data_IF_942230754799
#
_entry.id   IF_942230754799
#
_cell.length_a   1.000
_cell.length_b   1.000
_cell.length_c   1.000
_cell.angle_alpha   90.00
_cell.angle_beta   90.00
_cell.angle_gamma   90.00
#
_symmetry.space_group_name_H-M   'P 1'
#
loop_
_entity.id
_entity.type
_entity.pdbx_description
1 polymer ?
#
# COMPACT_ATOMS: atom_id res chain seq x y z
N UNK A 1 5.75 -6.16 16.09
CA UNK A 1 5.27 -7.53 15.70
C UNK A 1 5.78 -7.80 14.51
N UNK A 2 6.27 -8.89 13.72
CA UNK A 2 6.16 -9.04 12.36
C UNK A 2 6.11 -11.05 12.41
N UNK A 3 5.80 -11.05 10.97
CA UNK A 3 5.97 -11.90 11.11
C UNK A 3 6.83 -12.49 10.12
N UNK A 4 7.25 -13.87 9.82
CA UNK A 4 8.98 -13.99 9.38
C UNK A 4 8.31 -15.45 8.54
N UNK A 5 8.95 -15.81 7.31
CA UNK A 5 8.85 -17.02 6.75
C UNK A 5 9.62 -18.32 7.23
N UNK A 6 8.89 -19.10 7.08
CA UNK A 6 9.58 -20.58 7.51
C UNK A 6 9.06 -21.56 6.33
N UNK A 7 8.91 -22.57 6.09
CA UNK A 7 8.21 -23.31 5.11
C UNK A 7 7.12 -22.81 4.38
N UNK A 8 6.26 -21.71 4.86
CA UNK A 8 5.36 -21.43 4.42
C UNK A 8 6.02 -19.54 4.54
N UNK A 9 5.78 -19.06 2.92
CA UNK A 9 6.53 -17.83 2.44
C UNK A 9 5.38 -16.86 2.20
N UNK A 10 5.86 -15.50 2.09
CA UNK A 10 4.83 -14.15 2.30
C UNK A 10 4.49 -13.87 1.12
N UNK A 11 5.04 -14.73 -0.12
CA UNK A 11 4.31 -14.58 -1.69
C UNK A 11 3.60 -15.34 -1.82
N UNK A 12 3.16 -16.73 -1.09
CA UNK A 12 2.25 -17.44 -1.32
C UNK A 12 1.77 -17.87 -0.43
N UNK A 13 1.88 -18.08 0.82
CA UNK A 13 0.81 -19.02 1.78
C UNK A 13 -0.25 -17.63 2.72
N UNK A 14 0.46 -16.63 2.93
CA UNK A 14 0.11 -15.71 3.74
C UNK A 14 0.78 -14.47 3.61
N UNK A 15 -0.37 -13.21 3.93
CA UNK A 15 0.03 -11.81 3.41
C UNK A 15 1.08 -11.12 5.01
N UNK A 16 2.33 -10.77 4.72
CA UNK A 16 3.04 -10.31 6.03
C UNK A 16 2.29 -9.45 7.03
N UNK A 17 2.35 -9.48 7.95
CA UNK A 17 1.53 -8.59 8.89
C UNK A 17 2.69 -8.26 10.11
N UNK A 18 2.91 -6.91 10.36
CA UNK A 18 3.86 -6.44 10.63
C UNK A 18 3.54 -4.62 10.98
N UNK A 19 3.87 -4.34 12.87
CA UNK A 19 3.76 -3.22 13.03
C UNK A 19 4.10 -3.01 14.54
N UNK A 20 3.65 -1.89 14.94
CA UNK A 20 3.69 -1.51 16.61
C UNK A 20 2.29 -2.08 17.42
N UNK A 21 2.28 -2.47 18.70
CA UNK A 21 1.28 -3.22 19.41
C UNK A 21 1.78 -1.91 20.73
N UNK A 22 0.64 -0.83 20.76
CA UNK A 22 0.57 -0.08 21.86
C UNK A 22 -0.42 -0.66 23.01
N UNK A 23 0.00 -0.39 24.12
CA UNK A 23 -0.81 -0.27 25.54
C UNK A 23 -0.87 0.93 25.56
N UNK A 24 -2.40 1.57 26.02
CA UNK A 24 -2.59 2.10 26.64
C UNK A 24 -2.41 2.31 28.28
N UNK A 25 -3.25 2.91 29.06
CA UNK A 25 -2.64 2.24 30.89
C UNK A 25 -4.39 1.43 31.06
N UNK A 26 -3.99 0.52 31.63
CA UNK A 26 -4.78 -0.54 32.02
C UNK A 26 -5.05 -1.63 30.62
N UNK A 27 -4.86 -1.74 29.18
CA UNK A 27 -4.29 -2.52 28.38
C UNK A 27 -3.61 -3.50 28.80
N UNK A 28 -4.46 -4.55 28.71
CA UNK A 28 -3.58 -5.87 28.85
C UNK A 28 -3.08 -6.95 27.86
N UNK A 29 -3.95 -6.77 26.75
CA UNK A 29 -4.04 -7.26 25.71
C UNK A 29 -4.29 -6.80 24.08
N UNK A 30 -3.42 -6.86 23.12
CA UNK A 30 -3.76 -6.68 21.86
C UNK A 30 -3.73 -7.68 20.81
N UNK A 31 -4.59 -7.67 19.49
CA UNK A 31 -4.57 -8.67 18.75
C UNK A 31 -4.45 -8.26 17.18
N UNK A 32 -3.41 -8.73 16.55
CA UNK A 32 -3.75 -8.80 14.92
C UNK A 32 -3.74 -9.72 14.35
N UNK A 33 -4.17 -9.21 13.10
CA UNK A 33 -4.47 -10.51 11.79
C UNK A 33 -3.25 -10.75 10.76
N UNK A 34 -3.49 -11.87 10.60
CA UNK A 34 -2.16 -12.70 9.48
C UNK A 34 -3.83 -13.02 8.41
N UNK A 35 -3.50 -12.66 7.36
CA UNK A 35 -3.95 -13.16 5.79
C UNK A 35 -3.67 -14.08 5.60
N UNK A 36 -4.03 -15.74 5.64
CA UNK A 36 -3.81 -16.62 4.70
C UNK A 36 -4.33 -16.66 3.30
N UNK A 37 -3.23 -17.13 2.50
CA UNK A 37 -3.95 -17.21 1.02
C UNK A 37 -4.30 -18.36 0.80
N UNK A 38 -5.18 -19.02 0.08
CA UNK A 38 -5.54 -19.96 -0.68
C UNK A 38 -4.52 -20.47 -2.45
N UNK A 39 -4.67 -21.18 -2.45
CA UNK A 39 -4.43 -21.54 -3.48
C UNK A 39 -4.14 -22.64 -4.29
N UNK A 40 -3.37 -23.49 -5.11
CA UNK A 40 -3.54 -24.58 -6.22
C UNK A 40 -2.33 -25.71 -5.84
N UNK A 41 -1.98 -25.61 -4.74
CA UNK A 41 -0.17 -26.41 -4.57
C UNK A 41 -0.55 -27.30 -3.71
N UNK A 42 -0.21 -28.62 -3.62
CA UNK A 42 -0.19 -29.53 -2.86
C UNK A 42 1.27 -29.45 -2.37
N UNK A 43 1.48 -28.66 -0.87
CA UNK A 43 2.22 -28.35 -0.40
C UNK A 43 2.41 -29.24 1.14
N UNK A 44 1.77 -29.51 1.66
CA UNK A 44 1.46 -30.13 3.35
C UNK A 44 1.36 -29.22 4.11
N UNK A 45 1.67 -29.84 5.08
CA UNK A 45 1.80 -28.29 6.22
C UNK A 45 3.13 -28.11 6.61
N UNK A 46 2.63 -26.40 6.49
CA UNK A 46 3.40 -25.44 6.02
C UNK A 46 3.90 -24.37 7.49
N UNK A 47 4.40 -23.64 7.63
CA UNK A 47 4.63 -22.92 9.07
C UNK A 47 5.64 -21.69 9.22
N UNK A 48 5.05 -20.60 9.78
CA UNK A 48 5.45 -19.42 9.83
C UNK A 48 6.08 -19.07 10.99
N UNK A 49 6.63 -17.90 11.66
CA UNK A 49 6.54 -17.01 12.82
C UNK A 49 6.17 -15.82 13.53
N UNK A 50 5.72 -15.79 14.00
CA UNK A 50 5.26 -14.61 15.01
C UNK A 50 6.44 -13.98 15.64
N UNK A 51 6.65 -13.05 15.31
CA UNK A 51 7.81 -12.35 16.79
C UNK A 51 7.76 -11.17 17.11
N UNK A 52 7.96 -11.08 18.41
CA UNK A 52 7.76 -9.58 19.16
C UNK A 52 9.10 -8.82 19.26
N UNK A 53 9.48 -8.08 18.82
CA UNK A 53 10.50 -6.93 18.98
C UNK A 53 10.73 -5.76 19.35
N UNK A 54 11.52 -5.40 19.87
CA UNK A 54 12.14 -3.66 19.76
C UNK A 54 11.13 -3.06 21.13
N UNK A 55 10.99 -3.54 22.60
CA UNK A 55 10.14 -3.30 23.41
C UNK A 55 10.19 -1.77 23.96
N UNK A 56 9.15 -0.86 23.93
CA UNK A 56 9.63 -0.05 24.58
C UNK A 56 9.11 1.09 25.52
N UNK A 57 9.47 2.19 26.69
CA UNK A 57 8.24 3.22 27.57
C UNK A 57 8.60 2.12 28.27
N UNK A 58 9.80 1.34 29.17
CA UNK A 58 9.87 0.02 30.13
C UNK A 58 9.24 -1.30 30.14
N UNK A 59 8.92 -1.20 28.96
CA UNK A 59 8.22 -3.10 28.42
C UNK A 59 9.31 -3.58 27.98
N UNK A 60 9.45 -4.69 28.92
CA UNK A 60 10.18 -5.97 28.36
C UNK A 60 9.49 -7.07 28.02
N UNK A 61 10.05 -7.95 26.68
CA UNK A 61 9.83 -9.04 26.36
C UNK A 61 9.55 -9.91 27.46
N UNK A 62 7.98 -10.82 27.17
CA UNK A 62 8.46 -12.38 28.30
C UNK A 62 8.90 -13.33 27.53
N UNK A 63 9.27 -14.58 28.02
CA UNK A 63 9.69 -15.41 27.77
C UNK A 63 9.38 -16.25 26.43
N UNK A 64 8.10 -16.05 25.83
CA UNK A 64 7.71 -16.63 24.76
C UNK A 64 7.34 -15.17 23.61
N UNK A 65 8.82 -14.57 23.32
CA UNK A 65 8.59 -13.52 22.74
C UNK A 65 8.09 -13.91 21.03
N UNK A 66 8.23 -15.06 20.85
CA UNK A 66 8.03 -15.81 19.37
C UNK A 66 6.88 -16.97 19.77
N UNK A 67 5.98 -17.05 18.59
CA UNK A 67 5.53 -18.14 18.19
C UNK A 67 5.54 -18.66 16.72
N UNK A 68 5.19 -20.42 16.70
CA UNK A 68 5.27 -20.94 15.12
C UNK A 68 3.77 -20.66 15.14
N UNK A 69 3.51 -20.77 13.64
CA UNK A 69 1.96 -20.67 13.23
C UNK A 69 1.64 -21.76 12.08
N UNK A 70 1.26 -22.84 12.26
CA UNK A 70 1.48 -23.97 11.43
C UNK A 70 -0.15 -23.88 9.98
N UNK A 71 0.40 -23.54 9.04
CA UNK A 71 -0.62 -23.41 7.81
C UNK A 71 -1.05 -24.80 7.51
N UNK A 72 -1.78 -25.52 7.39
CA UNK A 72 -2.72 -27.01 7.00
C UNK A 72 -3.03 -27.03 5.61
N UNK A 73 -2.57 -27.54 4.58
CA UNK A 73 -2.85 -27.65 3.88
C UNK A 73 -4.09 -28.23 3.57
N UNK A 74 -5.71 -28.02 2.53
CA UNK A 74 -6.36 -29.03 2.04
C UNK A 74 -6.63 -30.27 1.76
N UNK A 75 -5.35 -31.12 1.15
CA UNK A 75 -5.29 -32.04 0.62
C UNK A 75 -5.80 -32.34 -0.64
N UNK A 76 -6.48 -31.60 -1.53
CA UNK A 76 -7.06 -31.79 -2.43
C UNK A 76 -7.38 -30.59 -3.39
N UNK A 77 -6.53 -30.29 -4.47
CA UNK A 77 -6.31 -28.88 -5.18
C UNK A 77 -6.93 -29.44 -6.21
N UNK A 78 -7.62 -28.08 -6.65
CA UNK A 78 -8.27 -28.08 -8.19
C UNK A 78 -6.81 -28.08 -9.17
N UNK A 79 -7.38 -28.80 -10.28
CA UNK A 79 -6.40 -28.77 -11.41
C UNK A 79 -6.50 -27.55 -12.23
N UNK A 80 -7.29 -26.53 -12.20
CA UNK A 80 -6.45 -25.16 -12.54
C UNK A 80 -6.03 -24.07 -11.76
N UNK A 81 -5.21 -23.27 -12.03
CA UNK A 81 -4.96 -22.51 -10.90
C UNK A 81 -6.06 -21.84 -10.22
N UNK A 82 -6.32 -21.59 -8.82
CA UNK A 82 -7.25 -21.05 -8.21
C UNK A 82 -7.62 -19.52 -8.60
N UNK A 83 -6.35 -18.75 -8.89
CA UNK A 83 -7.05 -17.06 -9.03
C UNK A 83 -7.29 -17.36 -10.28
N UNK A 84 -7.62 -18.14 -10.96
CA UNK A 84 -9.00 -18.33 -12.45
C UNK A 84 -10.51 -18.08 -11.70
N UNK A 85 -10.77 -18.53 -10.28
CA UNK A 85 -11.72 -18.04 -9.83
C UNK A 85 -12.03 -16.69 -9.45
N UNK A 86 -13.88 -16.17 -10.06
CA UNK A 86 -13.61 -15.42 -9.51
C UNK A 86 -14.02 -14.68 -7.98
N UNK A 87 -14.20 -15.74 -7.39
CA UNK A 87 -14.46 -15.05 -5.76
C UNK A 87 -12.74 -14.91 -4.77
N UNK A 88 -11.77 -16.26 -5.57
CA UNK A 88 -10.14 -16.15 -5.24
C UNK A 88 -9.94 -15.08 -5.67
N UNK A 89 -9.93 -14.60 -7.25
CA UNK A 89 -9.20 -13.34 -7.74
C UNK A 89 -9.57 -12.03 -6.99
N UNK A 90 -11.32 -11.81 -6.37
CA UNK A 90 -11.57 -10.28 -5.53
C UNK A 90 -11.18 -10.78 -3.93
N UNK A 91 -11.43 -11.74 -3.46
CA UNK A 91 -10.79 -11.85 -2.71
C UNK A 91 -9.27 -11.86 -2.29
N UNK A 92 -8.48 -11.95 -2.89
CA UNK A 92 -6.90 -11.40 -3.12
C UNK A 92 -6.74 -10.35 -3.46
N UNK A 93 -7.23 -9.52 -4.30
CA UNK A 93 -7.37 -8.01 -4.01
C UNK A 93 -7.54 -7.23 -2.98
N UNK A 94 -8.57 -7.78 -1.72
CA UNK A 94 -8.85 -7.23 -0.75
C UNK A 94 -7.49 -7.33 0.26
N UNK A 95 -6.62 -8.41 -0.14
CA UNK A 95 -5.59 -8.91 0.84
C UNK A 95 -4.33 -8.13 0.47
N UNK A 96 -4.47 -7.95 -1.23
CA UNK A 96 -2.93 -7.63 -1.99
C UNK A 96 -3.21 -5.58 -1.57
N UNK A 97 -4.57 -5.22 -2.10
CA UNK A 97 -4.59 -3.66 -1.89
C UNK A 97 -4.72 -3.26 -0.44
N UNK A 98 -6.11 -3.85 0.18
CA UNK A 98 -6.41 -3.24 1.45
C UNK A 98 -6.27 -4.08 2.78
N UNK A 99 -5.07 -4.89 2.61
CA UNK A 99 -4.13 -5.57 3.74
C UNK A 99 -5.65 -6.22 4.86
N UNK A 100 -6.77 -6.56 4.17
CA UNK A 100 -7.71 -6.67 4.48
C UNK A 100 -8.75 -8.45 4.39
N UNK A 101 -9.28 -9.02 5.21
CA UNK A 101 -10.57 -9.75 4.34
C UNK A 101 -11.51 -8.69 3.51
N UNK A 102 -12.04 -9.28 2.63
CA UNK A 102 -13.47 -8.88 1.57
C UNK A 102 -14.56 -9.43 2.82
N UNK A 103 -14.99 -8.10 2.86
CA UNK A 103 -16.50 -7.83 3.23
C UNK A 103 -17.40 -8.38 2.02
N UNK A 104 -18.79 -9.10 2.58
CA UNK A 104 -19.56 -9.97 1.82
C UNK A 104 -20.06 -8.91 0.88
N UNK A 105 -20.60 -7.86 0.93
CA UNK A 105 -20.90 -7.24 -0.08
C UNK A 105 -20.11 -6.53 -1.00
N UNK A 106 -18.59 -6.16 -0.79
CA UNK A 106 -17.75 -5.89 -1.85
C UNK A 106 -17.31 -7.23 -2.69
N UNK A 107 -17.64 -8.35 -1.60
CA UNK A 107 -16.81 -9.28 -2.66
C UNK A 107 -17.97 -9.64 -3.14
N UNK A 108 -19.27 -9.85 -2.88
CA UNK A 108 -20.37 -10.30 -4.19
C UNK A 108 -20.60 -9.13 -5.03
N UNK A 109 -20.29 -8.14 -4.56
CA UNK A 109 -20.77 -7.38 -5.98
C UNK A 109 -19.57 -7.51 -7.32
N UNK A 110 -18.24 -7.40 -6.62
CA UNK A 110 -17.22 -7.47 -7.69
C UNK A 110 -17.13 -8.79 -8.39
N UNK A 111 -17.25 -9.82 -7.60
CA UNK A 111 -17.50 -11.36 -8.34
C UNK A 111 -18.50 -11.60 -9.21
N UNK A 112 -19.41 -10.82 -8.71
CA UNK A 112 -20.89 -10.70 -10.09
C UNK A 112 -20.55 -10.15 -10.99
N UNK A 113 -19.53 -8.90 -10.73
CA UNK A 113 -19.26 -8.06 -12.40
C UNK A 113 -18.62 -8.82 -13.13
N UNK A 114 -17.89 -10.15 -12.63
CA UNK A 114 -16.75 -11.20 -13.45
C UNK A 114 -17.69 -12.14 -14.21
N UNK A 115 -18.51 -12.49 -13.16
CA UNK A 115 -19.42 -13.76 -13.37
C UNK A 115 -20.79 -12.59 -14.73
N UNK A 116 -21.14 -12.17 -14.94
CA UNK A 116 -22.00 -11.80 -15.99
C UNK A 116 -21.28 -12.15 -17.40
N UNK A 117 -19.82 -12.13 -17.32
CA UNK A 117 -19.05 -13.04 -18.80
C UNK A 117 -19.87 -13.95 -19.21
N UNK A 118 -20.31 -15.34 -18.17
CA UNK A 118 -20.21 -16.44 -18.46
C UNK A 118 -19.13 -16.97 -18.80
N UNK A 119 -18.95 -18.25 -20.12
CA UNK A 119 -17.62 -18.25 -20.07
C UNK A 119 -16.66 -17.39 -21.39
N UNK A 120 -17.08 -16.48 -21.86
CA UNK A 120 -16.49 -15.46 -22.41
C UNK A 120 -15.14 -15.02 -21.90
N UNK A 121 -14.16 -15.39 -22.40
CA UNK A 121 -13.03 -15.09 -22.36
C UNK A 121 -12.49 -13.70 -22.29
N UNK A 122 -12.33 -13.17 -22.95
CA UNK A 122 -12.33 -11.63 -23.62
C UNK A 122 -13.16 -10.29 -22.97
N UNK A 123 -14.12 -10.95 -22.29
CA UNK A 123 -15.07 -10.57 -21.29
C UNK A 123 -14.52 -10.23 -19.91
N UNK A 124 -13.91 -11.74 -19.82
CA UNK A 124 -13.13 -11.93 -18.08
C UNK A 124 -12.45 -11.07 -18.38
N UNK A 125 -11.74 -11.17 -19.06
CA UNK A 125 -10.29 -10.45 -18.82
C UNK A 125 -10.52 -8.87 -18.73
N UNK A 126 -11.46 -8.36 -19.81
CA UNK A 126 -12.14 -7.01 -19.65
C UNK A 126 -12.16 -6.46 -17.79
N UNK A 127 -13.23 -7.84 -17.43
CA UNK A 127 -13.51 -7.53 -16.15
C UNK A 127 -12.61 -7.47 -15.48
N UNK A 128 -11.68 -8.58 -14.93
CA UNK A 128 -10.34 -8.63 -14.05
C UNK A 128 -9.93 -7.13 -14.01
N UNK A 129 -9.78 -6.82 -15.10
CA UNK A 129 -8.52 -5.33 -15.51
C UNK A 129 -9.73 -4.42 -14.84
N UNK A 130 -10.64 -4.23 -15.18
CA UNK A 130 -11.53 -3.14 -14.48
C UNK A 130 -11.54 -3.03 -12.69
N UNK A 131 -11.80 -4.92 -12.12
CA UNK A 131 -11.66 -5.06 -10.70
C UNK A 131 -10.67 -4.58 -10.33
N UNK A 132 -9.27 -4.85 -10.83
CA UNK A 132 -7.98 -4.77 -10.50
C UNK A 132 -7.67 -3.05 -10.33
N UNK A 133 -8.66 -2.09 -11.18
CA UNK A 133 -8.03 -0.91 -11.44
C UNK A 133 -9.21 -0.18 -10.83
N UNK A 134 -10.06 -0.62 -10.12
CA UNK A 134 -11.55 -0.29 -9.34
C UNK A 134 -10.70 0.10 -7.49
N UNK A 135 -9.85 -0.93 -7.16
CA UNK A 135 -9.02 -1.10 -5.79
C UNK A 135 -8.19 -0.76 -5.92
N UNK A 136 -7.36 -0.33 -6.82
CA UNK A 136 -6.60 0.70 -6.80
C UNK A 136 -6.33 2.57 -6.84
N UNK A 137 -8.28 2.69 -7.36
CA UNK A 137 -8.85 4.18 -7.07
C UNK A 137 -9.98 4.15 -6.35
N UNK A 138 -9.67 3.34 -5.42
CA UNK A 138 -11.10 2.84 -4.62
C UNK A 138 -10.79 4.13 -3.07
N UNK A 139 -11.45 4.55 -2.11
CA UNK A 139 -11.13 5.55 -1.21
C UNK A 139 -10.17 4.99 -0.47
N UNK A 140 -10.54 3.82 0.20
CA UNK A 140 -9.38 2.91 1.17
C UNK A 140 -8.58 2.94 0.27
N UNK A 141 -8.00 2.74 -0.83
CA UNK A 141 -6.63 2.26 -1.13
C UNK A 141 -6.08 4.23 -1.18
N UNK A 142 -6.67 5.23 -1.80
CA UNK A 142 -6.40 6.29 -1.89
C UNK A 142 -5.94 7.31 -0.52
N UNK A 143 -6.61 7.00 0.34
CA UNK A 143 -6.45 7.76 1.39
C UNK A 143 -5.56 6.72 2.76
N UNK A 144 -4.79 5.37 2.08
CA UNK A 144 -4.42 4.80 3.27
C UNK A 144 -2.83 4.57 1.74
N UNK A 145 -2.73 3.43 1.18
CA UNK A 145 -1.12 3.26 0.34
C UNK A 145 -1.17 4.18 -0.51
N UNK A 146 -1.91 4.98 -1.10
CA UNK A 146 -1.25 5.91 -1.88
C UNK A 146 -0.79 7.01 -1.33
N UNK A 147 -1.62 7.48 0.02
CA UNK A 147 -1.41 8.89 1.12
C UNK A 147 0.29 8.19 1.48
N UNK A 148 0.69 6.90 2.12
CA UNK A 148 1.69 6.54 2.12
C UNK A 148 3.08 6.77 1.25
N UNK A 149 2.65 6.63 -0.18
CA UNK A 149 3.71 7.09 -1.13
C UNK A 149 3.59 8.09 -0.87
N UNK A 150 2.83 9.08 -0.89
CA UNK A 150 2.81 10.59 -1.61
C UNK A 150 3.80 10.94 -0.08
N UNK A 151 3.15 10.89 1.53
CA UNK A 151 4.61 11.15 2.49
C UNK A 151 6.09 10.31 2.37
N UNK A 152 6.03 9.31 1.91
CA UNK A 152 7.41 8.64 1.50
C UNK A 152 8.18 10.19 0.27
N UNK A 153 7.57 10.22 -0.43
CA UNK A 153 8.32 10.96 -1.46
C UNK A 153 8.43 11.94 -1.21
N UNK A 154 7.55 12.92 -0.64
CA UNK A 154 7.65 14.24 0.08
C UNK A 154 8.82 14.47 0.90
N UNK A 155 9.01 13.58 1.73
CA UNK A 155 10.20 13.29 2.88
C UNK A 155 11.27 12.91 1.93
N UNK A 156 11.20 12.28 1.80
CA UNK A 156 12.74 11.26 1.41
C UNK A 156 13.35 11.59 -0.31
N UNK A 157 12.67 12.32 -1.09
CA UNK A 157 13.24 12.10 -2.23
C UNK A 157 14.53 13.09 -2.66
N UNK A 158 15.19 12.43 -3.49
CA UNK A 158 16.88 13.05 -3.19
C UNK A 158 17.60 12.53 -1.80
N UNK A 159 17.42 12.48 -1.02
CA UNK A 159 18.13 11.37 -0.01
C UNK A 159 18.89 10.17 -0.45
N UNK A 160 20.41 10.55 0.08
CA UNK A 160 21.33 9.41 0.08
C UNK A 160 20.69 8.14 -0.38
N UNK A 161 20.33 7.47 0.94
CA UNK A 161 19.54 6.14 1.45
C UNK A 161 18.54 5.98 0.34
N UNK A 162 17.67 7.22 -0.03
CA UNK A 162 16.14 6.99 -0.78
C UNK A 162 15.75 7.86 -2.27
N UNK A 163 16.78 7.45 -3.18
CA UNK A 163 17.41 8.68 -4.44
C UNK A 163 16.02 8.67 -4.64
N UNK A 164 14.92 7.75 -4.81
CA UNK A 164 13.61 7.93 -5.97
C UNK A 164 12.79 8.36 -4.43
N UNK A 165 13.05 8.45 -2.71
CA UNK A 165 11.82 8.49 -2.28
C UNK A 165 10.33 7.94 -2.15
N UNK A 166 10.45 6.58 -2.61
CA UNK A 166 9.80 5.17 -2.61
C UNK A 166 10.13 4.67 -1.36
N UNK A 167 8.74 4.12 -0.73
CA UNK A 167 8.78 3.11 0.26
C UNK A 167 10.07 1.72 0.29
N UNK A 168 10.34 1.11 0.66
CA UNK A 168 10.62 -0.35 0.42
C UNK A 168 9.01 -0.79 0.72
N UNK A 169 8.84 -2.26 0.15
CA UNK A 169 7.57 -3.08 0.21
C UNK A 169 7.18 -3.60 1.89
N UNK A 170 7.95 -3.74 2.22
CA UNK A 170 7.95 -3.54 4.03
C UNK A 170 7.67 -3.10 4.43
N UNK A 171 8.03 -1.44 4.20
CA UNK A 171 8.14 -0.14 4.96
C UNK A 171 6.26 0.12 4.56
N UNK A 172 5.75 -0.10 3.21
CA UNK A 172 4.61 0.07 2.59
C UNK A 172 3.62 -0.39 3.21
N UNK A 173 3.58 -2.19 3.68
CA UNK A 173 2.98 -2.40 4.19
C UNK A 173 2.53 -2.25 5.96
N UNK A 174 3.75 -2.32 6.48
CA UNK A 174 3.88 -1.88 7.95
C UNK A 174 2.91 0.12 7.91
N UNK A 175 3.47 0.81 7.06
CA UNK A 175 2.66 1.67 7.36
C UNK A 175 1.26 1.92 7.06
N UNK A 176 0.96 1.30 5.88
CA UNK A 176 -0.59 1.16 5.42
C UNK A 176 -1.22 0.40 6.21
N UNK A 177 -0.87 -0.88 7.23
CA UNK A 177 -1.50 -1.37 8.14
C UNK A 177 -1.73 -0.79 9.31
N UNK A 178 -0.65 0.50 9.11
CA UNK A 178 -0.93 1.46 10.21
C UNK A 178 -2.30 2.54 10.31
N UNK A 179 -2.02 3.12 8.85
CA UNK A 179 -3.28 3.73 8.38
C UNK A 179 -4.97 3.09 8.67
N UNK A 180 -4.90 2.24 7.62
CA UNK A 180 -6.23 1.28 7.77
C UNK A 180 -6.51 0.64 9.42
N UNK A 181 -5.46 0.51 10.46
CA UNK A 181 -5.99 -0.12 11.47
C UNK A 181 -7.78 0.11 12.04
N UNK A 182 -8.68 -0.75 11.99
CA UNK A 182 -9.73 -0.65 12.08
C UNK A 182 -10.72 -0.02 11.29
N UNK A 183 -10.11 0.26 10.12
CA UNK A 183 -10.81 1.06 9.20
C UNK A 183 -11.65 0.07 8.25
N UNK A 184 -12.90 0.35 8.10
CA UNK A 184 -14.08 -0.76 6.86
C UNK A 184 -14.95 0.65 6.65
N UNK A 185 -14.30 0.84 4.98
CA UNK A 185 -15.11 1.79 4.43
C UNK A 185 -16.93 1.63 4.09
N UNK A 186 -17.49 1.86 4.54
CA UNK A 186 -18.91 2.17 4.35
C UNK A 186 -19.50 1.58 6.20
N UNK A 187 -18.38 1.41 7.17
CA UNK A 187 -18.95 1.04 8.63
C UNK A 187 -18.95 2.56 9.12
N UNK A 188 -20.08 2.75 10.23
CA UNK A 188 -20.29 3.64 11.00
C UNK A 188 -18.62 4.07 11.54
N UNK A 189 -18.64 5.55 11.74
CA UNK A 189 -17.27 5.93 12.30
C UNK A 189 -16.03 5.63 11.23
N UNK A 190 -15.85 5.13 10.05
CA UNK A 190 -14.52 4.70 9.73
C UNK A 190 -13.89 5.83 9.29
N UNK A 191 -14.41 6.98 8.61
CA UNK A 191 -13.69 8.34 8.40
C UNK A 191 -12.94 9.14 9.49
N UNK A 192 -13.85 8.98 10.95
CA UNK A 192 -13.34 10.04 11.70
C UNK A 192 -11.91 9.05 12.58
N UNK A 193 -12.00 7.59 12.35
CA UNK A 193 -10.78 6.34 12.68
C UNK A 193 -9.64 6.53 11.29
N UNK A 194 -10.15 7.02 10.49
CA UNK A 194 -8.92 7.15 9.46
C UNK A 194 -8.14 8.57 9.30
N UNK A 195 -8.59 8.98 10.02
CA UNK A 195 -8.68 10.67 9.94
C UNK A 195 -7.60 10.87 11.22
N UNK A 196 -7.98 9.94 12.90
CA UNK A 196 -7.18 9.57 14.16
C UNK A 196 -5.65 8.81 13.53
N UNK A 197 -6.02 7.90 12.27
CA UNK A 197 -4.89 7.04 12.37
C UNK A 197 -4.22 7.79 12.04
N UNK A 198 -4.35 8.71 10.47
CA UNK A 198 -3.60 9.62 9.73
C UNK A 198 -2.96 10.71 10.01
N UNK A 199 -3.86 11.54 11.28
CA UNK A 199 -2.87 12.32 12.04
C UNK A 199 -1.80 11.59 12.79
N UNK A 200 -1.76 10.64 13.82
CA UNK A 200 -0.98 9.88 14.92
C UNK A 200 -0.12 9.79 13.89
N UNK A 201 -0.15 9.06 12.40
CA UNK A 201 1.15 8.29 12.01
C UNK A 201 1.65 9.48 11.68
N UNK A 202 1.04 10.84 10.94
CA UNK A 202 2.28 12.00 10.38
C UNK A 202 2.75 12.24 11.59
N UNK A 203 2.62 12.52 12.86
CA UNK A 203 3.23 13.11 14.29
C UNK A 203 4.10 12.20 14.89
N UNK A 204 4.41 10.89 14.34
CA UNK A 204 4.93 9.85 14.69
C UNK A 204 6.25 10.51 13.59
N UNK A 205 5.68 9.98 12.39
CA UNK A 205 6.77 10.51 10.95
C UNK A 205 7.56 11.50 11.46
N UNK A 206 7.42 12.72 11.41
CA UNK A 206 8.41 13.76 11.53
C UNK A 206 8.35 13.58 12.63
N UNK A 207 8.49 13.09 13.93
CA UNK A 207 9.55 12.88 14.80
C UNK A 207 10.32 11.97 14.92
N UNK A 208 10.16 11.46 13.56
CA UNK A 208 11.09 10.18 13.50
C UNK A 208 12.45 10.48 12.66
N UNK A 209 13.41 9.82 13.10
CA UNK A 209 14.98 10.23 13.29
C UNK A 209 15.43 10.18 11.69
N UNK A 210 14.66 9.67 11.21
CA UNK A 210 15.27 9.50 9.37
C UNK A 210 14.77 10.85 8.50
N UNK A 211 12.86 11.23 9.24
CA UNK A 211 12.57 12.54 9.10
C UNK A 211 13.43 13.95 9.59
N UNK A 212 13.64 13.52 10.73
CA UNK A 212 14.79 14.91 10.98
C UNK A 212 15.73 15.23 10.73
N UNK A 213 16.62 14.30 10.02
CA UNK A 213 17.81 14.00 9.55
C UNK A 213 17.67 14.77 7.96
N UNK A 214 16.30 14.85 7.15
CA UNK A 214 16.18 15.85 6.18
C UNK A 214 15.53 17.06 6.32
N UNK A 215 15.02 16.96 7.55
CA UNK A 215 13.83 18.26 7.89
C UNK A 215 14.03 18.74 8.93
N UNK A 216 15.76 19.47 9.88
CA UNK A 216 16.18 19.67 10.75
C UNK A 216 15.14 21.22 11.94
N UNK A 217 14.85 20.59 13.39
CA UNK A 217 13.69 21.45 13.99
C UNK A 217 13.58 22.54 13.72
N UNK A 218 14.90 23.49 12.70
CA UNK A 218 14.95 25.31 12.94
C UNK A 218 14.63 25.28 11.90
N UNK A 219 14.10 24.60 11.14
CA UNK A 219 13.32 25.17 9.67
C UNK A 219 12.36 25.86 9.77
N UNK A 220 11.98 27.09 9.13
CA UNK A 220 10.88 27.74 9.03
C UNK A 220 9.76 27.45 8.39
N UNK A 221 8.59 27.62 8.56
CA UNK A 221 7.13 27.14 7.47
C UNK A 221 7.50 26.76 6.24
N UNK A 222 7.75 28.39 5.66
CA UNK A 222 8.15 28.18 4.29
C UNK A 222 9.47 27.42 3.78
N UNK A 223 10.70 26.98 4.53
CA UNK A 223 11.38 26.31 4.43
C UNK A 223 11.09 24.88 4.08
N UNK A 224 10.15 24.26 5.43
CA UNK A 224 9.81 23.16 5.42
C UNK A 224 8.41 23.22 4.25
N UNK A 225 7.84 23.56 4.15
CA UNK A 225 6.68 23.69 3.05
C UNK A 225 7.50 23.57 1.50
N UNK A 226 7.89 24.33 1.20
CA UNK A 226 9.11 24.83 -0.38
C UNK A 226 9.63 23.59 -0.30
N UNK A 227 10.39 22.67 0.68
CA UNK A 227 11.43 21.52 1.05
C UNK A 227 10.76 20.18 0.25
N UNK A 228 9.57 20.07 1.02
CA UNK A 228 8.23 18.92 0.64
C UNK A 228 8.09 18.81 -0.29
N UNK A 229 7.61 20.23 -1.27
CA UNK A 229 7.29 20.54 -2.37
C UNK A 229 8.12 19.96 -3.39
N UNK A 230 8.65 20.31 -3.68
CA UNK A 230 10.35 20.16 -4.11
C UNK A 230 10.99 18.71 -4.26
N UNK A 231 10.85 17.98 -3.05
CA UNK A 231 11.13 16.51 -2.97
C UNK A 231 9.76 15.81 -3.75
N UNK A 232 8.60 16.03 -3.70
CA UNK A 232 7.41 15.92 -4.23
C UNK A 232 7.44 15.91 -6.04
N UNK A 233 8.74 16.95 -6.39
CA UNK A 233 8.94 16.79 -7.95
C UNK A 233 8.17 18.27 -8.45
N UNK A 234 7.32 18.95 -7.87
CA UNK A 234 6.05 19.92 -8.13
C UNK A 234 6.60 21.20 -7.94
N UNK A 235 5.97 22.29 -8.56
CA UNK A 235 5.71 23.55 -8.08
C UNK A 235 4.62 24.19 -7.39
N UNK A 236 4.08 24.53 -6.05
CA UNK A 236 3.25 24.93 -5.91
C UNK A 236 2.26 25.71 -6.39
N UNK A 237 1.02 25.70 -6.43
CA UNK A 237 0.05 26.95 -6.53
C UNK A 237 0.43 27.95 -4.99
N UNK A 238 0.47 29.19 -5.35
CA UNK A 238 -0.02 30.17 -4.36
C UNK A 238 -0.70 29.76 -2.84
N UNK A 239 -1.67 29.33 -3.59
CA UNK A 239 -2.76 28.61 -2.22
C UNK A 239 -2.36 27.54 -1.46
N UNK A 240 -1.50 26.61 -2.48
CA UNK A 240 -1.54 25.09 -2.17
C UNK A 240 0.24 25.52 -1.14
N UNK A 241 1.03 26.54 -1.70
CA UNK A 241 2.45 26.97 -0.47
C UNK A 241 1.69 27.88 0.64
N UNK A 242 0.70 28.23 0.38
CA UNK A 242 -0.04 29.52 1.76
C UNK A 242 -0.60 28.53 2.68
N UNK A 243 -1.84 27.43 2.28
CA UNK A 243 -2.52 26.69 2.90
C UNK A 243 -1.17 25.53 3.62
N UNK A 244 -0.15 25.32 3.02
CA UNK A 244 1.30 24.38 4.17
C UNK A 244 1.38 25.46 5.04
N UNK A 245 1.98 26.35 4.48
CA UNK A 245 2.43 27.52 5.85
C UNK A 245 1.72 27.51 7.00
N UNK A 246 0.42 28.00 6.35
CA UNK A 246 -0.60 27.73 7.69
C UNK A 246 -1.13 26.80 8.21
N UNK A 247 -0.52 25.63 7.92
CA UNK A 247 -1.05 24.44 8.67
C UNK A 247 0.52 23.79 9.30
N UNK A 248 2.02 24.71 9.26
CA UNK A 248 2.79 24.35 10.07
C UNK A 248 2.40 25.42 11.17
N UNK A 249 1.74 26.75 11.55
CA UNK A 249 1.48 27.74 12.29
C UNK A 249 2.76 27.53 13.48
N UNK A 250 2.63 27.49 14.50
CA UNK A 250 3.88 27.51 15.23
C UNK A 250 4.65 26.35 15.15
N UNK A 251 4.63 25.81 14.25
CA UNK A 251 5.90 24.58 14.14
C UNK A 251 5.31 23.43 15.34
N UNK A 252 6.74 22.90 15.87
CA UNK A 252 6.45 21.62 16.61
C UNK A 252 6.09 20.36 15.72
N UNK A 253 5.85 19.26 16.36
CA UNK A 253 5.43 18.34 16.17
C UNK A 253 3.71 18.03 15.52
N UNK A 254 3.15 18.42 16.19
CA UNK A 254 1.29 18.79 15.61
C UNK A 254 1.77 20.16 14.12
N UNK A 255 2.65 20.77 14.06
CA UNK A 255 2.40 22.13 13.06
C UNK A 255 3.09 21.00 11.56
N UNK A 256 4.18 20.91 12.06
CA UNK A 256 4.83 19.66 10.77
C UNK A 256 4.01 18.27 9.93
N UNK A 257 3.29 17.58 11.03
CA UNK A 257 2.56 16.96 10.96
C UNK A 257 1.37 17.45 10.15
N UNK A 258 0.86 18.32 10.55
CA UNK A 258 -0.27 18.95 9.95
C UNK A 258 0.15 19.77 8.18
N UNK A 259 1.38 19.98 8.48
CA UNK A 259 2.04 20.91 7.01
C UNK A 259 2.39 19.88 5.89
N UNK A 260 2.58 18.84 6.65
CA UNK A 260 3.34 17.42 5.74
C UNK A 260 1.94 16.75 5.04
N UNK A 261 1.10 16.71 5.80
CA UNK A 261 -0.23 15.98 5.19
C UNK A 261 -0.64 17.28 4.11
N UNK A 262 -0.72 18.57 4.60
CA UNK A 262 -1.38 19.88 3.95
C UNK A 262 -0.65 19.98 2.31
N UNK A 263 0.70 19.32 2.47
CA UNK A 263 1.41 19.45 0.83
C UNK A 263 1.02 17.85 0.27
N UNK A 264 0.90 16.85 1.22
CA UNK A 264 0.82 15.51 0.08
C UNK A 264 -0.68 15.15 -0.05
N UNK A 265 -1.27 15.85 0.33
CA UNK A 265 -2.82 16.00 -0.21
C UNK A 265 -3.30 17.05 -0.74
N UNK A 266 -2.30 18.28 -1.17
CA UNK A 266 -2.26 18.95 -2.31
C UNK A 266 -2.96 18.90 -3.92
N UNK A 267 -3.23 19.16 -4.99
CA UNK A 267 -3.83 19.30 -5.58
C UNK A 267 -2.36 18.63 -7.01
N UNK A 268 -1.53 19.63 -6.54
CA UNK A 268 -0.59 19.39 -7.28
C UNK A 268 0.73 18.08 -7.20
N UNK A 269 0.99 17.70 -5.78
CA UNK A 269 1.29 16.51 -5.24
C UNK A 269 0.83 15.40 -5.66
N UNK A 270 -0.75 15.31 -5.47
CA UNK A 270 -1.75 13.98 -5.72
C UNK A 270 -1.40 13.45 -7.28
N UNK A 271 -1.63 14.81 -8.02
CA UNK A 271 -1.82 14.85 -9.57
C UNK A 271 -0.46 13.90 -10.22
N UNK A 272 0.60 13.89 -9.88
CA UNK A 272 2.30 14.00 -9.91
C UNK A 272 2.90 12.73 -9.56
N UNK A 273 2.42 12.41 -8.28
CA UNK A 273 2.81 11.02 -7.67
C UNK A 273 1.65 9.67 -8.48
N UNK A 274 0.52 10.05 -8.92
CA UNK A 274 -0.59 9.26 -9.59
C UNK A 274 0.16 7.59 -10.06
N UNK A 275 1.06 8.78 -11.67
CA UNK A 275 1.90 7.58 -12.51
C UNK A 275 2.57 6.74 -11.59
N UNK A 276 3.55 7.56 -10.54
CA UNK A 276 4.73 6.46 -9.49
C UNK A 276 3.83 5.45 -8.51
N UNK A 277 2.71 5.80 -8.34
CA UNK A 277 1.94 5.04 -7.24
C UNK A 277 1.48 4.05 -8.13
N UNK A 278 0.66 4.10 -8.73
CA UNK A 278 -0.16 3.25 -9.93
C UNK A 278 1.12 1.64 -10.41
N UNK A 279 2.16 2.63 -10.73
CA UNK A 279 3.33 1.61 -11.00
C UNK A 279 3.84 0.34 -9.71
N UNK A 280 4.38 1.71 -8.77
CA UNK A 280 4.77 0.53 -7.76
C UNK A 280 3.87 -0.39 -7.12
N UNK A 281 2.38 0.01 -6.87
CA UNK A 281 1.36 -0.73 -6.89
C UNK A 281 1.35 -2.26 -6.94
N UNK A 282 1.29 -2.11 -8.88
CA UNK A 282 1.75 -3.49 -9.79
C UNK A 282 2.64 -4.24 -8.80
N UNK A 283 4.04 -4.10 -8.72
CA UNK A 283 5.18 -4.33 -7.79
C UNK A 283 4.89 -5.08 -6.44
N UNK A 284 4.05 -4.10 -5.55
CA UNK A 284 3.50 -4.36 -4.17
C UNK A 284 2.19 -5.34 -4.06
N UNK A 285 1.42 -5.00 -4.84
CA UNK A 285 0.22 -6.10 -4.30
C UNK A 285 0.53 -6.97 -5.54
N UNK A 286 0.55 -7.43 -6.60
CA UNK A 286 0.56 -8.18 -7.52
C UNK A 286 1.87 -9.23 -7.17
N UNK A 287 2.96 -8.69 -6.94
CA UNK A 287 4.28 -9.20 -6.84
C UNK A 287 5.16 -9.59 -5.80
N UNK A 288 4.30 -8.96 -4.53
CA UNK A 288 4.85 -8.62 -3.32
C UNK A 288 6.22 -8.27 -3.15
N UNK A 289 6.87 -7.48 -3.93
CA UNK A 289 8.90 -7.33 -4.06
C UNK A 289 8.70 -6.02 -4.44
N UNK A 290 9.46 -5.41 -3.84
CA UNK A 290 10.37 -4.39 -4.65
C UNK A 290 10.73 -4.09 -5.96
N UNK A 291 10.27 -3.03 -6.99
CA UNK A 291 11.11 -3.29 -8.28
C UNK A 291 12.20 -4.02 -8.88
N UNK A 292 13.53 -3.35 -7.71
CA UNK A 292 14.55 -4.14 -8.08
C UNK A 292 14.54 -5.21 -7.40
N UNK A 293 13.99 -6.00 -6.83
CA UNK A 293 13.80 -7.52 -6.08
C UNK A 293 13.98 -8.39 -7.65
N UNK A 294 15.07 -9.62 -7.10
CA UNK A 294 14.65 -10.69 -7.67
C UNK A 294 13.08 -10.96 -8.39
N UNK A 295 12.73 -11.51 -9.54
CA UNK A 295 13.75 -11.98 -10.29
C UNK A 295 14.24 -11.57 -11.50
N UNK A 296 14.08 -9.54 -11.56
CA UNK A 296 14.42 -8.84 -11.98
C UNK A 296 16.14 -8.81 -12.28
N UNK A 297 16.38 -9.31 -13.73
CA UNK A 297 17.65 -9.60 -14.75
C UNK A 297 18.92 -8.68 -13.75
N UNK A 298 18.40 -7.20 -13.56
CA UNK A 298 19.37 -6.06 -13.60
C UNK A 298 19.30 -5.63 -12.06
N UNK A 299 18.56 -5.82 -11.43
CA UNK A 299 17.88 -5.86 -10.08
C UNK A 299 18.01 -4.51 -9.45
N UNK A 300 17.23 -3.62 -10.71
CA UNK A 300 17.02 -2.16 -10.72
C UNK A 300 16.05 -1.58 -11.38
N UNK A 301 15.30 -0.50 -11.35
CA UNK A 301 14.14 0.01 -11.98
C UNK A 301 13.88 0.03 -13.04
N UNK A 302 14.44 -0.77 -13.75
CA UNK A 302 14.32 -0.53 -15.55
C UNK A 302 12.87 -1.03 -15.98
N UNK A 303 12.19 -2.37 -15.50
CA UNK A 303 10.84 -2.41 -15.27
C UNK A 303 9.71 -1.21 -14.53
N UNK A 304 10.01 -1.09 -13.93
CA UNK A 304 9.22 -0.20 -13.09
C UNK A 304 9.39 1.26 -13.84
N UNK A 305 10.30 1.99 -14.64
CA UNK A 305 10.60 3.05 -15.52
C UNK A 305 9.90 2.99 -16.38
N UNK A 306 10.05 1.72 -17.21
CA UNK A 306 8.75 1.39 -18.61
C UNK A 306 7.78 1.71 -18.18
N UNK A 307 7.55 1.24 -17.39
CA UNK A 307 5.69 1.47 -17.24
C UNK A 307 5.36 2.43 -16.99
N UNK A 308 6.67 3.55 -16.25
CA UNK A 308 6.21 4.83 -15.79
C UNK A 308 6.43 5.91 -17.13
N UNK A 309 6.79 5.62 -17.91
CA UNK A 309 7.26 5.96 -19.18
C UNK A 309 5.85 5.93 -20.16
N UNK A 310 5.82 4.49 -19.63
CA UNK A 310 4.36 4.35 -20.60
C UNK A 310 2.91 4.97 -20.63
N UNK A 311 2.97 4.91 -18.93
CA UNK A 311 1.89 6.06 -18.11
C UNK A 311 2.23 7.27 -18.31
N UNK A 312 2.74 7.64 -18.71
CA UNK A 312 3.21 9.40 -18.15
C UNK A 312 2.49 9.82 -19.80
N UNK A 313 3.17 8.92 -20.82
CA UNK A 313 2.60 9.33 -22.22
C UNK A 313 1.39 9.40 -22.78
N UNK A 314 0.45 9.17 -21.57
CA UNK A 314 -0.86 9.05 -21.66
C UNK A 314 -1.54 10.57 -20.93
N UNK A 315 -0.16 10.75 -20.34
CA UNK A 315 -0.84 12.42 -19.36
C UNK A 315 -1.31 13.46 -20.25
N UNK A 316 -2.06 14.12 -20.28
CA UNK A 316 -2.78 15.14 -20.86
C UNK A 316 -2.56 16.54 -19.80
N UNK A 317 -2.39 18.04 -20.76
CA UNK A 317 -2.02 18.92 -20.01
C UNK A 317 -3.39 19.38 -19.60
N UNK A 318 -3.39 19.71 -17.93
CA UNK A 318 -4.30 20.17 -16.74
C UNK A 318 -5.41 19.06 -16.84
N UNK A 319 -4.97 17.37 -16.87
CA UNK A 319 -5.80 16.50 -16.37
C UNK A 319 -5.77 16.62 -15.03
N UNK A 320 -6.88 16.32 -14.31
CA UNK A 320 -6.84 15.94 -13.05
C UNK A 320 -7.39 14.80 -12.58
N UNK A 321 -6.43 13.80 -11.86
CA UNK A 321 -6.30 12.21 -11.61
C UNK A 321 -7.03 12.11 -10.23
N UNK A 322 -8.13 13.18 -9.37
CA UNK A 322 -8.87 13.02 -8.53
C UNK A 322 -9.99 12.85 -9.13
N UNK A 323 -9.99 13.27 -10.49
CA UNK A 323 -11.87 12.50 -11.19
C UNK A 323 -11.22 11.34 -11.57
N UNK A 324 -12.18 10.81 -10.67
CA UNK A 324 -12.38 8.90 -11.00
C UNK A 324 -12.05 8.42 -12.46
N UNK A 325 -12.98 9.28 -12.95
CA UNK A 325 -12.73 8.99 -15.03
C UNK A 325 -11.72 9.14 -15.82
N UNK A 326 -11.14 10.17 -15.27
CA UNK A 326 -9.76 10.89 -15.72
C UNK A 326 -8.85 9.39 -15.30
N UNK A 327 -8.90 8.75 -13.77
CA UNK A 327 -7.61 8.12 -13.41
C UNK A 327 -7.85 6.97 -14.09
N UNK A 328 -8.97 6.57 -14.47
CA UNK A 328 -9.31 5.36 -14.88
C UNK A 328 -9.33 4.90 -16.46
N UNK A 329 -9.82 6.22 -17.09
CA UNK A 329 -8.99 6.26 -18.41
C UNK A 329 -7.26 6.00 -18.96
N UNK A 330 -7.02 6.95 -17.63
CA UNK A 330 -5.00 6.65 -18.24
C UNK A 330 -5.02 5.42 -17.47
N UNK A 331 -5.19 4.59 -16.33
CA UNK A 331 -4.77 3.16 -16.40
C UNK A 331 -4.92 2.49 -17.32
N UNK A 332 -6.27 2.53 -17.90
CA UNK A 332 -6.52 1.45 -19.17
C UNK A 332 -6.20 1.61 -20.42
N UNK A 333 -5.46 2.73 -20.97
CA UNK A 333 -4.70 3.23 -21.84
C UNK A 333 -3.26 2.69 -21.51
N UNK A 334 -3.03 2.18 -20.83
CA UNK A 334 -1.54 1.70 -20.27
C UNK A 334 -1.00 0.22 -20.47
N UNK A 335 -2.45 -0.60 -20.60
CA UNK A 335 -2.16 -2.24 -20.71
C UNK A 335 -1.79 -3.01 -19.11
N UNK A 336 -1.17 -1.66 -18.35
CA UNK A 336 -0.51 -2.35 -16.87
C UNK A 336 -0.83 -3.24 -16.36
N UNK A 337 -1.90 -3.28 -16.08
CA UNK A 337 -2.79 -4.18 -15.07
C UNK A 337 -3.11 -5.72 -15.44
N UNK A 338 -3.42 -5.36 -16.95
CA UNK A 338 -3.51 -6.54 -17.61
C UNK A 338 -1.92 -7.08 -17.90
N UNK A 339 -1.29 -6.62 -18.31
CA UNK A 339 0.11 -7.24 -18.09
C UNK A 339 0.52 -7.82 -16.45
N UNK A 340 0.42 -7.35 -15.54
CA UNK A 340 0.53 -7.85 -13.99
C UNK A 340 -0.32 -9.04 -13.65
N UNK A 341 -1.40 -8.90 -14.26
CA UNK A 341 -2.61 -10.06 -13.56
C UNK A 341 -2.30 -11.44 -14.04
N UNK A 342 -1.92 -11.33 -15.44
CA UNK A 342 -1.41 -12.04 -16.64
C UNK A 342 -0.07 -13.15 -16.38
N UNK A 343 0.80 -12.14 -15.77
CA UNK A 343 2.12 -12.34 -15.41
C UNK A 343 2.19 -14.01 -14.76
N UNK A 344 3.42 -14.90 -15.71
CA UNK A 344 3.53 -15.52 -14.85
C UNK A 344 4.21 -15.35 -13.18
N UNK A 345 4.80 -14.68 -13.17
CA UNK A 345 5.51 -14.37 -11.62
C UNK A 345 3.70 -14.46 -9.95
N UNK A 346 3.10 -13.79 -11.13
CA UNK A 346 1.18 -13.20 -10.22
C UNK A 346 1.07 -14.82 -10.06
N UNK A 347 0.79 -15.31 -11.42
CA UNK A 347 -0.04 -16.42 -11.69
C UNK A 347 0.98 -17.46 -10.56
N UNK A 348 1.84 -17.73 -10.57
CA UNK A 348 2.63 -18.48 -9.73
C UNK A 348 2.82 -18.60 -8.47
N UNK A 349 1.95 -17.29 -7.71
CA UNK A 349 1.98 -17.20 -6.46
C UNK A 349 0.61 -18.20 -5.62
N UNK A 350 -0.39 -18.77 -6.77
CA UNK A 350 -1.78 -19.64 -6.93
C UNK A 350 -1.74 -20.86 -7.38
N UNK A 351 -0.62 -21.07 -7.91
CA UNK A 351 -0.60 -22.72 -8.70
C UNK A 351 0.02 -22.59 -9.93
N UNK A 352 -0.04 -23.68 -10.91
CA UNK A 352 0.46 -23.71 -12.50
C UNK A 352 0.11 -23.08 -13.04
#
# INVERSE_FOLDING_TARGET
YRTLDGTATERGDYTTALGTLRFGQGETGKTFSVLISDDSLVEGAESFTLALSNPTGGAALGAQAAATVQITDNGSEPSRNIIDDAETFVGQHYHDFLNRQADFDGLHFWREEIWKCSSDPGCVDVKRTNVSQAFFLSIEFQRTGYQVIRVYKASFAGAAARPRGLPLYTEFLRDTQELQRGVVVGQAGWEQRLQQNTQEFARRWVAGAEFLAQFPADMTAQQFAEKLFANSGVTPTTAERDAAIAAYGVGGTDGRAAALLSVTDSGSVYNRQFNPAAVLMQYFGYLRRNPSDPPEATLDFAGYDFWLAKLDSFSLPGEDVRNEETARNRLLRAEMVRAFILSDEYRKRFGQ
#
